data_IF_270803602640
#
_entry.id   IF_270803602640
#
_cell.length_a   1.000
_cell.length_b   1.000
_cell.length_c   1.000
_cell.angle_alpha   90.00
_cell.angle_beta   90.00
_cell.angle_gamma   90.00
#
_symmetry.space_group_name_H-M   'P 1'
#
loop_
_entity.id
_entity.type
_entity.pdbx_description
1 polymer ?
#
# COMPACT_ATOMS: atom_id res chain seq x y z
N UNK A 1 8.24 26.31 4.78
CA UNK A 1 8.26 24.42 4.78
C UNK A 1 6.54 23.60 4.58
N UNK A 2 7.45 23.14 4.17
CA UNK A 2 6.40 22.02 3.23
C UNK A 2 5.80 21.19 4.92
N UNK A 3 4.03 21.13 4.78
CA UNK A 3 3.36 20.25 5.69
C UNK A 3 3.45 19.17 5.45
N UNK A 4 4.23 18.40 6.48
CA UNK A 4 4.40 16.98 5.94
C UNK A 4 3.43 15.91 5.65
N UNK A 5 2.84 15.25 4.09
CA UNK A 5 2.04 14.81 4.06
C UNK A 5 1.02 13.86 4.31
N UNK A 6 1.87 13.27 5.70
CA UNK A 6 1.57 12.31 6.66
C UNK A 6 1.10 13.22 8.24
N UNK A 7 -0.29 13.38 7.60
CA UNK A 7 -1.35 14.45 8.90
C UNK A 7 -2.10 13.40 9.18
N UNK A 8 -2.82 13.30 10.12
CA UNK A 8 -4.39 12.64 10.50
C UNK A 8 -5.07 12.66 8.82
N UNK A 9 -5.91 11.42 8.52
CA UNK A 9 -6.42 12.32 7.32
C UNK A 9 -5.74 12.51 5.73
N UNK A 10 -4.42 12.10 5.81
CA UNK A 10 -3.34 12.08 4.59
C UNK A 10 -3.18 10.55 4.40
N UNK A 11 -3.84 9.58 3.28
CA UNK A 11 -3.33 8.32 3.51
C UNK A 11 -3.22 7.60 2.12
N UNK A 12 -2.54 6.91 1.25
CA UNK A 12 -2.32 6.69 -0.17
C UNK A 12 -3.56 6.09 -0.46
N UNK A 13 -3.75 6.24 -1.71
CA UNK A 13 -5.43 5.75 -1.89
C UNK A 13 -4.55 4.99 -3.50
N UNK A 14 -4.92 3.36 -3.31
CA UNK A 14 -4.44 2.99 -4.66
C UNK A 14 -5.72 2.32 -5.55
N UNK A 15 -5.36 2.61 -6.73
CA UNK A 15 -6.46 2.13 -7.84
C UNK A 15 -6.24 1.11 -8.38
N UNK A 16 -6.51 0.18 -8.63
CA UNK A 16 -6.30 -1.03 -9.26
C UNK A 16 -7.66 -1.70 -10.10
N UNK A 17 -7.14 -1.98 -11.49
CA UNK A 17 -8.08 -2.54 -12.33
C UNK A 17 -7.73 -4.16 -12.56
N UNK A 18 -9.32 -4.58 -12.54
CA UNK A 18 -9.49 -5.69 -12.69
C UNK A 18 -9.12 -6.79 -11.60
N UNK A 19 -8.67 -8.66 -11.77
CA UNK A 19 -8.63 -8.94 -10.78
C UNK A 19 -6.93 -8.74 -10.36
N UNK A 20 -6.63 -9.25 -9.43
CA UNK A 20 -5.26 -9.62 -8.70
C UNK A 20 -5.65 -9.25 -6.98
N UNK A 21 -4.21 -9.00 -6.47
CA UNK A 21 -3.79 -8.88 -5.06
C UNK A 21 -2.97 -7.88 -4.80
N UNK A 22 -3.65 -6.98 -3.71
CA UNK A 22 -2.51 -6.20 -3.17
C UNK A 22 -1.91 -6.47 -2.22
N UNK A 23 -0.59 -6.78 -2.26
CA UNK A 23 0.39 -6.97 -1.19
C UNK A 23 0.78 -5.70 -0.11
N UNK A 24 1.24 -5.58 0.81
CA UNK A 24 1.20 -4.68 1.64
C UNK A 24 2.46 -5.44 2.67
N UNK A 25 3.53 -4.35 2.91
CA UNK A 25 4.58 -4.49 4.25
C UNK A 25 4.56 -3.23 4.83
N UNK A 26 4.62 -3.33 5.65
CA UNK A 26 5.00 -2.47 7.48
C UNK A 26 5.99 -2.94 7.99
N UNK A 27 7.59 -1.90 8.11
CA UNK A 27 8.55 -2.28 8.44
C UNK A 27 9.35 -1.55 9.13
N UNK A 28 10.83 -1.69 9.71
CA UNK A 28 11.08 -1.19 10.52
C UNK A 28 10.73 -0.08 11.44
N UNK A 29 9.94 -1.24 12.32
CA UNK A 29 9.24 -0.78 13.71
C UNK A 29 10.18 -0.06 14.38
N UNK A 30 10.09 0.91 15.52
CA UNK A 30 11.10 0.90 16.39
C UNK A 30 10.73 0.25 17.32
N UNK A 31 9.83 0.28 18.10
CA UNK A 31 9.11 -0.79 19.28
C UNK A 31 8.69 -2.29 19.23
N UNK A 32 7.88 -2.13 17.85
CA UNK A 32 7.38 -3.28 17.43
C UNK A 32 8.71 -4.11 16.87
N UNK A 33 8.76 -5.47 17.22
CA UNK A 33 9.90 -6.25 17.00
C UNK A 33 9.76 -6.67 15.48
N UNK A 34 8.29 -7.14 15.38
CA UNK A 34 8.43 -8.09 13.67
C UNK A 34 7.79 -6.95 12.38
N UNK A 35 8.16 -6.98 11.74
CA UNK A 35 7.85 -6.57 10.22
C UNK A 35 6.74 -7.58 9.79
N UNK A 36 5.73 -7.03 9.21
CA UNK A 36 4.19 -7.41 8.96
C UNK A 36 4.11 -7.34 7.55
N UNK A 37 3.79 -8.04 6.95
CA UNK A 37 3.20 -8.32 5.62
C UNK A 37 1.28 -8.68 5.49
N UNK A 38 0.79 -8.10 4.78
CA UNK A 38 -0.71 -9.07 4.49
C UNK A 38 -0.96 -8.86 2.80
N UNK A 39 -1.92 -9.61 1.98
CA UNK A 39 -2.64 -9.59 0.80
C UNK A 39 -3.50 -9.53 0.64
N UNK A 40 -4.08 -8.68 0.63
CA UNK A 40 -5.30 -8.33 0.45
C UNK A 40 -5.93 -8.62 -1.27
N UNK A 41 -6.78 -9.62 -1.36
CA UNK A 41 -7.34 -9.78 -2.73
C UNK A 41 -8.09 -8.77 -3.19
N UNK A 42 -8.68 -8.08 -4.45
CA UNK A 42 -9.61 -8.03 -5.09
C UNK A 42 -10.63 -8.78 -5.02
N UNK A 43 -12.03 -8.57 -5.26
CA UNK A 43 -13.19 -8.95 -4.77
C UNK A 43 -12.96 -9.95 -5.81
N UNK A 44 -13.35 -11.51 -5.65
CA UNK A 44 -12.84 -12.44 -6.62
C UNK A 44 -14.49 -11.88 -7.79
N UNK A 45 -13.68 -11.52 -9.07
CA UNK A 45 -14.15 -11.24 -10.13
C UNK A 45 -14.70 -9.66 -10.67
N UNK A 46 -14.39 -8.70 -9.78
CA UNK A 46 -14.19 -7.29 -9.79
C UNK A 46 -13.46 -7.07 -10.94
N UNK A 47 -13.83 -7.19 -12.62
CA UNK A 47 -13.31 -6.47 -14.07
C UNK A 47 -13.24 -5.29 -13.95
N UNK A 48 -13.99 -4.60 -12.47
CA UNK A 48 -13.95 -3.07 -12.01
C UNK A 48 -12.68 -2.61 -11.65
N UNK A 49 -12.93 -1.43 -11.10
CA UNK A 49 -11.98 -0.64 -10.49
C UNK A 49 -12.05 -1.01 -9.16
N UNK A 50 -10.85 -1.25 -8.19
CA UNK A 50 -10.93 -1.24 -6.87
C UNK A 50 -10.10 -0.02 -6.29
N UNK A 51 -10.74 0.84 -4.94
CA UNK A 51 -10.11 1.81 -4.86
C UNK A 51 -9.81 1.22 -3.44
N UNK A 52 -8.34 1.16 -2.89
CA UNK A 52 -7.36 1.07 -1.52
C UNK A 52 -7.12 1.95 -0.83
N UNK A 53 -7.48 2.03 0.46
CA UNK A 53 -7.10 2.68 1.81
C UNK A 53 -5.90 1.96 2.16
N UNK A 54 -4.86 2.48 2.51
CA UNK A 54 -3.50 1.86 2.78
C UNK A 54 -3.58 2.30 4.62
N UNK A 55 -3.52 1.06 5.34
CA UNK A 55 -3.59 1.47 6.75
C UNK A 55 -2.07 1.35 7.34
N UNK A 56 -1.84 2.51 8.23
CA UNK A 56 -0.19 2.34 8.40
C UNK A 56 -0.16 2.54 10.26
N UNK A 57 0.29 1.46 10.80
CA UNK A 57 0.53 1.86 12.30
C UNK A 57 1.23 2.44 12.81
N UNK A 58 1.07 3.60 13.70
CA UNK A 58 2.42 4.39 14.14
C UNK A 58 3.61 3.73 14.84
N UNK A 59 3.54 2.48 15.34
CA UNK A 59 5.06 1.83 15.61
C UNK A 59 5.74 0.95 14.10
N UNK A 60 5.32 1.54 12.90
CA UNK A 60 6.32 1.22 11.64
C UNK A 60 6.47 2.74 10.90
N UNK A 61 7.89 2.50 10.75
CA UNK A 61 8.69 4.11 10.34
C UNK A 61 8.69 3.23 8.44
N UNK A 62 8.52 2.71 7.85
CA UNK A 62 8.39 2.29 6.09
C UNK A 62 7.18 1.83 6.16
N UNK A 63 6.78 1.56 5.11
CA UNK A 63 5.74 1.10 4.63
C UNK A 63 6.15 0.60 2.82
N UNK A 64 5.72 -0.26 2.08
CA UNK A 64 5.79 -0.91 0.96
C UNK A 64 4.59 -1.66 0.66
N UNK A 65 4.44 -1.58 -0.64
CA UNK A 65 3.08 -2.41 -1.56
C UNK A 65 3.36 -2.36 -3.29
N UNK A 66 2.73 -3.56 -3.25
CA UNK A 66 2.65 -3.70 -4.96
C UNK A 66 1.53 -4.69 -5.19
N UNK A 67 1.11 -4.26 -6.50
CA UNK A 67 -0.04 -4.88 -7.20
C UNK A 67 0.12 -6.40 -8.14
N UNK A 68 -0.13 -6.97 -7.39
CA UNK A 68 0.14 -9.09 -8.53
C UNK A 68 -1.51 -8.68 -9.37
N UNK A 69 -1.49 -8.12 -10.14
CA UNK A 69 -2.70 -8.58 -10.89
C UNK A 69 -2.60 -8.38 -12.50
N UNK A 70 -3.71 -8.12 -13.50
CA UNK A 70 -3.92 -8.60 -14.89
C UNK A 70 -3.88 -7.98 -14.93
N UNK A 71 -4.53 -6.54 -14.23
CA UNK A 71 -4.56 -4.89 -14.92
C UNK A 71 -3.71 -4.09 -14.09
N UNK A 72 -3.94 -2.55 -14.55
CA UNK A 72 -2.37 -1.69 -14.24
C UNK A 72 -3.06 -1.12 -12.82
N UNK A 73 -2.13 -0.71 -12.08
CA UNK A 73 -2.19 -0.25 -10.55
C UNK A 73 -1.54 1.10 -10.42
N UNK A 74 -2.56 2.30 -9.94
CA UNK A 74 -1.96 3.51 -9.44
C UNK A 74 -2.37 3.85 -7.97
N UNK A 75 -1.41 4.72 -7.58
CA UNK A 75 -1.05 5.35 -6.28
C UNK A 75 -1.18 7.00 -6.19
N UNK A 76 -2.02 7.62 -5.61
CA UNK A 76 -2.09 8.94 -5.34
C UNK A 76 -2.30 9.01 -3.90
N UNK A 77 -1.66 10.63 -3.27
CA UNK A 77 -1.98 10.86 -2.06
C UNK A 77 -3.80 11.99 -1.97
N UNK A 78 -4.60 11.17 -0.95
CA UNK A 78 -5.60 11.93 -0.68
C UNK A 78 -6.35 12.19 -1.59
N UNK A 79 -7.11 13.38 -2.58
CA UNK A 79 -7.74 13.42 -3.74
C UNK A 79 -6.62 14.07 -4.84
N UNK A 80 -5.69 14.10 -4.57
CA UNK A 80 -4.40 14.67 -5.72
C UNK A 80 -5.10 13.63 -7.09
N UNK A 81 -4.71 14.28 -7.96
CA UNK A 81 -4.71 14.53 -9.19
C UNK A 81 -3.62 14.04 -10.28
N UNK A 82 -2.47 13.99 -9.38
CA UNK A 82 -1.67 12.93 -9.89
C UNK A 82 -1.43 11.78 -9.60
N UNK A 83 -1.37 10.54 -10.26
CA UNK A 83 -1.66 9.06 -10.35
C UNK A 83 0.02 8.45 -10.37
N UNK A 84 0.53 8.20 -10.14
CA UNK A 84 1.69 6.95 -10.13
C UNK A 84 1.64 5.79 -10.35
N UNK A 85 2.51 5.25 -10.88
CA UNK A 85 2.53 3.21 -10.88
C UNK A 85 2.81 2.56 -9.56
N UNK A 86 2.03 1.76 -9.29
CA UNK A 86 2.49 0.78 -8.67
C UNK A 86 2.98 -0.25 -8.95
N UNK A 87 4.30 -0.59 -8.01
CA UNK A 87 5.16 -1.60 -8.05
C UNK A 87 4.37 -3.33 -8.29
N UNK A 88 5.74 -3.87 -8.93
CA UNK A 88 4.92 -5.12 -9.35
C UNK A 88 5.08 -6.14 -8.50
N UNK A 89 6.36 -6.53 -7.48
CA UNK A 89 6.74 -7.09 -6.82
C UNK A 89 7.55 -6.40 -5.69
N UNK A 90 8.00 -7.25 -4.69
CA UNK A 90 8.74 -7.03 -4.12
C UNK A 90 10.42 -6.49 -4.47
N UNK A 91 10.48 -6.70 -5.34
CA UNK A 91 12.04 -6.14 -6.14
C UNK A 91 11.68 -5.33 -6.47
N UNK A 92 10.92 -4.21 -6.86
CA UNK A 92 9.97 -3.34 -7.51
C UNK A 92 8.49 -2.59 -6.92
N UNK A 93 9.24 -2.79 -5.46
CA UNK A 93 7.44 -2.10 -5.01
C UNK A 93 7.54 -0.80 -4.90
N UNK A 94 6.17 -0.13 -4.07
CA UNK A 94 5.91 1.24 -3.82
C UNK A 94 6.10 1.25 -2.81
N UNK A 95 7.65 1.76 -2.64
CA UNK A 95 7.96 1.98 -1.28
C UNK A 95 7.64 3.61 -0.58
N UNK A 96 7.07 4.04 1.15
CA UNK A 96 6.89 4.52 1.16
C UNK A 96 7.55 5.38 2.80
N UNK A 97 8.34 5.81 3.12
CA UNK A 97 8.79 6.29 4.40
C UNK A 97 8.17 7.09 5.12
N UNK A 98 7.99 6.89 6.32
CA UNK A 98 7.19 7.60 7.46
C UNK A 98 7.99 9.16 7.31
N UNK A 99 7.04 10.35 7.83
CA UNK A 99 7.45 11.63 7.36
C UNK A 99 7.77 12.28 6.01
N UNK A 100 8.28 11.72 5.09
CA UNK A 100 8.77 12.12 3.56
C UNK A 100 8.06 12.01 2.52
N UNK A 101 8.28 12.86 1.64
CA UNK A 101 7.50 13.35 0.34
C UNK A 101 8.27 12.59 -0.99
N UNK A 102 8.97 11.89 -0.38
CA UNK A 102 10.08 10.93 -1.91
C UNK A 102 9.33 9.50 -1.39
N UNK A 103 8.12 8.86 -2.64
CA UNK A 103 8.13 7.49 -2.91
C UNK A 103 8.83 7.17 -4.23
N UNK A 104 9.50 6.17 -3.99
CA UNK A 104 10.45 5.40 -4.97
C UNK A 104 9.95 3.95 -5.29
N UNK A 105 10.55 3.18 -6.20
CA UNK A 105 10.81 1.56 -6.13
C UNK A 105 11.79 1.25 -5.09
N UNK A 106 11.11 0.57 -4.56
CA UNK A 106 11.81 -0.28 -3.03
C UNK A 106 12.19 -1.74 -3.52
N UNK A 107 13.18 -2.34 -3.33
CA UNK A 107 13.63 -3.89 -3.33
C UNK A 107 13.35 -4.01 -1.82
N UNK A 108 12.33 -4.73 -1.18
CA UNK A 108 11.85 -5.01 -0.15
C UNK A 108 11.71 -6.56 0.15
N UNK A 109 12.19 -7.37 -0.56
CA UNK A 109 12.01 -9.02 -0.66
C UNK A 109 12.46 -9.48 0.23
N UNK A 110 13.96 -9.19 0.71
CA UNK A 110 14.63 -9.68 2.21
C UNK A 110 13.70 -9.66 3.11
N UNK A 111 13.10 -8.48 3.42
CA UNK A 111 12.33 -7.98 4.26
C UNK A 111 11.07 -8.21 4.71
N UNK A 112 10.75 -8.43 3.11
CA UNK A 112 8.94 -9.71 3.11
C UNK A 112 9.08 -10.99 3.21
N UNK A 113 10.38 -11.41 2.78
CA UNK A 113 10.21 -13.03 3.24
C UNK A 113 10.57 -13.16 4.62
N UNK A 114 11.50 -12.23 5.40
CA UNK A 114 11.42 -12.16 6.71
C UNK A 114 10.30 -11.73 7.37
N UNK A 115 9.10 -11.33 7.06
CA UNK A 115 8.09 -10.54 8.00
C UNK A 115 6.82 -11.29 8.53
N UNK A 116 6.49 -11.35 9.21
CA UNK A 116 4.90 -12.22 9.54
C UNK A 116 4.01 -11.83 8.61
N UNK A 117 3.41 -12.74 8.28
CA UNK A 117 1.91 -12.24 7.93
C UNK A 117 0.73 -12.32 9.12
N UNK A 118 0.17 -10.91 8.79
CA UNK A 118 -0.89 -10.57 9.54
C UNK A 118 -1.75 -9.45 8.27
N UNK A 119 -2.50 -11.09 7.55
CA UNK A 119 -3.52 -10.51 6.94
C UNK A 119 -4.40 -10.11 7.30
N UNK A 120 -5.05 -10.71 8.81
CA UNK A 120 -5.93 -10.81 9.80
C UNK A 120 -6.09 -9.30 10.27
N UNK A 121 -5.14 -8.55 10.69
CA UNK A 121 -5.12 -7.00 10.65
C UNK A 121 -5.23 -6.34 9.73
N UNK A 122 -5.71 -6.40 8.82
CA UNK A 122 -6.06 -5.69 7.74
C UNK A 122 -4.80 -4.30 7.55
N UNK A 123 -4.24 -4.33 6.41
CA UNK A 123 -3.12 -3.28 6.31
C UNK A 123 -3.84 -2.29 5.11
N UNK A 124 -4.56 -3.16 4.24
CA UNK A 124 -5.23 -2.03 3.48
C UNK A 124 -7.01 -2.58 3.82
N UNK A 125 -7.94 -1.54 3.23
CA UNK A 125 -8.71 -1.67 3.15
C UNK A 125 -9.74 -1.38 1.80
N UNK A 126 -10.73 -1.98 1.33
CA UNK A 126 -11.28 -1.71 0.24
C UNK A 126 -12.53 -0.53 0.57
N UNK A 127 -12.11 0.55 -0.11
CA UNK A 127 -13.38 1.67 -0.55
C UNK A 127 -14.74 1.28 -1.40
N UNK A 128 -15.57 0.96 -0.55
CA UNK A 128 -16.80 0.50 -1.49
C UNK A 128 -17.00 2.07 -2.39
N UNK A 129 -17.40 1.55 -4.13
CA UNK A 129 -17.62 2.82 -5.04
C UNK A 129 -19.25 3.27 -4.32
N UNK A 130 -19.38 3.74 -3.78
CA UNK A 130 -20.91 4.14 -3.46
C UNK A 130 -21.53 4.87 -4.35
N UNK A 131 -21.88 4.66 -5.92
CA UNK A 131 -22.47 4.73 -6.68
C UNK A 131 -23.27 3.71 -7.26
N UNK A 132 -24.44 4.26 -6.73
CA UNK A 132 -25.72 3.37 -7.47
C UNK A 132 -26.35 4.82 -7.31
#
# INVERSE_FOLDING_TARGET
MSTPHYANGIAPIVTTFGPGTLHTLAFNAGSCNVNVVAAVPATPNSAGITNWLLSFAYDFNDYAFYWDGAGEAFWRFGNSTLMQPVGTSWTDATGIPLGTEVIEGWNVASTAAAATNRGDMSLAFVIPDGLD
#
